data_IF_991826709226
#
_entry.id   IF_991826709226
#
_cell.length_a   1.000
_cell.length_b   1.000
_cell.length_c   1.000
_cell.angle_alpha   90.00
_cell.angle_beta   90.00
_cell.angle_gamma   90.00
#
_symmetry.space_group_name_H-M   'P 1'
#
loop_
_entity.id
_entity.type
_entity.pdbx_description
1 polymer ?
#
# COMPACT_ATOMS: atom_id res chain seq x y z
N UNK A 1 -13.68 -17.53 1.43
CA UNK A 1 -12.48 -16.99 0.58
C UNK A 1 -11.30 -16.68 1.82
N UNK A 2 -10.09 -17.68 2.36
CA UNK A 2 -9.30 -16.87 3.30
C UNK A 2 -8.84 -15.53 2.85
N UNK A 3 -8.70 -14.43 3.48
CA UNK A 3 -8.03 -13.55 2.74
C UNK A 3 -6.82 -13.47 3.84
N UNK A 4 -6.19 -14.27 4.43
CA UNK A 4 -4.90 -14.11 4.84
C UNK A 4 -3.86 -14.61 3.84
N UNK A 5 -3.42 -13.76 3.36
CA UNK A 5 -2.49 -13.64 2.09
C UNK A 5 -1.30 -12.72 2.22
N UNK A 6 -0.06 -13.42 1.95
CA UNK A 6 1.07 -12.72 1.74
C UNK A 6 1.24 -12.49 0.40
N UNK A 7 1.61 -11.02 0.01
CA UNK A 7 1.57 -10.95 -1.19
C UNK A 7 2.42 -10.54 -1.75
N UNK A 8 4.01 -9.88 -0.78
CA UNK A 8 4.90 -9.75 -1.39
C UNK A 8 6.29 -9.88 -0.08
N UNK A 9 7.36 -10.26 -0.71
CA UNK A 9 8.82 -10.50 0.30
C UNK A 9 9.73 -9.54 -0.18
N UNK A 10 10.60 -9.02 0.63
CA UNK A 10 12.06 -8.18 0.25
C UNK A 10 13.22 -9.20 1.31
N UNK A 11 13.74 -8.74 1.13
CA UNK A 11 15.59 -8.77 2.01
C UNK A 11 16.39 -7.91 2.23
N UNK A 12 16.80 -7.81 3.05
CA UNK A 12 17.76 -6.56 3.28
C UNK A 12 19.24 -7.33 3.16
N UNK A 13 20.06 -6.70 3.35
CA UNK A 13 21.68 -7.18 2.72
C UNK A 13 22.11 -7.97 3.69
N UNK A 14 21.38 -8.13 4.76
CA UNK A 14 21.99 -9.08 6.28
C UNK A 14 21.09 -9.96 6.31
N UNK A 15 20.17 -10.17 5.09
CA UNK A 15 19.23 -11.36 5.42
C UNK A 15 17.83 -11.38 5.99
N UNK A 16 17.88 -9.96 6.56
CA UNK A 16 16.43 -10.10 7.29
C UNK A 16 15.28 -9.87 6.27
N UNK A 17 14.14 -10.43 6.39
CA UNK A 17 12.99 -10.41 5.68
C UNK A 17 11.93 -9.86 6.12
N UNK A 18 11.14 -9.01 5.17
CA UNK A 18 10.40 -8.37 5.27
C UNK A 18 9.33 -8.58 4.34
N UNK A 19 7.70 -8.68 4.94
CA UNK A 19 6.58 -9.34 4.00
C UNK A 19 5.21 -8.60 4.28
N UNK A 20 4.91 -8.14 3.65
CA UNK A 20 3.90 -7.27 3.22
C UNK A 20 2.32 -8.29 3.07
N UNK A 21 0.87 -8.16 3.77
CA UNK A 21 -0.49 -8.86 2.75
C UNK A 21 -1.17 -7.87 3.46
N UNK A 22 -2.30 -9.09 3.95
CA UNK A 22 -3.53 -8.92 4.10
C UNK A 22 -3.70 -10.11 5.32
N UNK A 23 -4.99 -9.70 6.73
CA UNK A 23 -4.94 -10.54 7.43
C UNK A 23 -6.53 -10.50 8.24
N UNK A 24 -7.12 -11.42 8.39
CA UNK A 24 -8.43 -11.49 9.36
C UNK A 24 -8.68 -11.67 10.55
N UNK A 25 -9.12 -11.37 11.31
CA UNK A 25 -9.76 -11.74 12.58
C UNK A 25 -8.11 -11.88 13.66
N UNK A 26 -7.72 -12.49 14.11
CA UNK A 26 -6.53 -13.26 15.27
C UNK A 26 -5.51 -13.73 14.13
N UNK A 27 -3.99 -13.46 14.03
CA UNK A 27 -3.21 -13.83 13.17
C UNK A 27 -2.46 -13.87 13.94
N UNK A 28 -1.38 -15.02 13.80
CA UNK A 28 -0.37 -15.51 14.86
C UNK A 28 1.32 -15.30 13.80
N UNK A 29 2.01 -14.19 13.83
CA UNK A 29 3.28 -14.08 13.09
C UNK A 29 4.67 -14.77 13.50
N UNK A 30 4.30 -15.23 14.72
CA UNK A 30 5.35 -16.38 15.28
C UNK A 30 5.72 -17.42 15.27
N UNK A 31 6.42 -18.05 13.80
CA UNK A 31 6.41 -19.11 13.26
C UNK A 31 7.02 -20.53 14.68
N UNK A 32 7.29 -19.96 15.97
CA UNK A 32 8.06 -20.97 16.85
C UNK A 32 6.74 -21.20 18.02
N UNK A 33 6.84 -21.76 19.19
CA UNK A 33 5.76 -22.31 19.73
C UNK A 33 5.03 -20.96 20.63
N UNK A 34 6.38 -19.62 20.29
CA UNK A 34 5.88 -18.69 21.06
C UNK A 34 4.63 -17.54 20.50
N UNK A 35 4.18 -16.91 20.68
CA UNK A 35 2.96 -15.81 19.96
C UNK A 35 3.25 -14.75 19.65
N UNK A 36 2.95 -14.20 18.68
CA UNK A 36 2.91 -13.02 18.25
C UNK A 36 1.99 -12.70 17.75
N UNK A 37 0.55 -12.77 18.18
CA UNK A 37 -0.70 -12.37 17.63
C UNK A 37 -0.84 -10.58 17.70
N UNK A 38 -1.10 -10.17 15.93
CA UNK A 38 -2.26 -9.12 15.85
C UNK A 38 -3.62 -9.21 15.32
N UNK A 39 -4.45 -8.40 15.22
CA UNK A 39 -5.66 -8.66 15.68
C UNK A 39 -6.37 -7.50 14.57
N UNK A 40 -7.61 -7.55 13.87
CA UNK A 40 -8.15 -6.93 12.52
C UNK A 40 -8.85 -5.85 13.77
N UNK A 41 -8.95 -4.63 13.14
CA UNK A 41 -9.50 -3.40 13.68
C UNK A 41 -10.72 -3.87 14.32
N UNK A 42 -11.94 -4.67 14.05
CA UNK A 42 -13.21 -5.40 14.09
C UNK A 42 -13.10 -6.25 14.95
N UNK A 43 -12.03 -7.48 14.12
CA UNK A 43 -11.98 -8.54 14.83
C UNK A 43 -13.18 -9.63 14.48
N UNK A 44 -14.42 -9.20 14.32
CA UNK A 44 -15.74 -9.65 13.78
C UNK A 44 -15.26 -10.56 12.24
N UNK A 45 -14.31 -10.29 11.47
CA UNK A 45 -14.00 -11.32 9.88
C UNK A 45 -14.63 -10.65 9.02
N UNK A 46 -15.37 -9.34 9.32
CA UNK A 46 -15.91 -8.72 7.90
C UNK A 46 -14.33 -7.78 7.42
N UNK A 47 -13.80 -7.34 8.02
CA UNK A 47 -12.84 -6.71 7.60
C UNK A 47 -10.98 -7.26 7.64
N UNK A 48 -10.01 -6.84 6.54
CA UNK A 48 -9.05 -7.04 6.35
C UNK A 48 -8.22 -6.34 6.28
N UNK A 49 -7.14 -6.64 7.28
CA UNK A 49 -6.10 -5.13 7.49
C UNK A 49 -4.89 -5.74 6.95
N UNK A 50 -3.84 -5.06 6.42
CA UNK A 50 -2.23 -4.74 6.08
C UNK A 50 -1.87 -5.12 7.55
N UNK A 51 -0.85 -6.12 7.09
CA UNK A 51 -0.13 -6.06 7.97
C UNK A 51 1.61 -6.28 7.18
N UNK A 52 2.29 -5.69 8.19
CA UNK A 52 4.29 -5.51 7.70
C UNK A 52 4.71 -6.43 8.76
N UNK A 53 6.03 -7.52 8.45
CA UNK A 53 6.19 -8.39 9.29
C UNK A 53 7.52 -8.04 8.67
N UNK A 54 8.39 -8.48 9.95
CA UNK A 54 10.15 -8.46 9.53
C UNK A 54 10.80 -10.11 10.62
N UNK A 55 11.39 -10.60 9.93
CA UNK A 55 12.13 -12.01 10.17
C UNK A 55 13.29 -11.79 10.05
N UNK A 56 14.12 -12.46 11.12
CA UNK A 56 15.47 -12.12 11.04
C UNK A 56 16.26 -13.63 9.91
N UNK A 57 17.20 -13.44 9.83
CA UNK A 57 18.13 -13.88 8.74
C UNK A 57 17.90 -15.72 8.96
N UNK A 58 17.71 -16.06 10.39
CA UNK A 58 17.18 -17.67 10.44
C UNK A 58 16.02 -17.51 10.66
N UNK A 59 14.88 -16.87 9.93
CA UNK A 59 13.68 -17.22 9.87
C UNK A 59 12.38 -16.53 11.26
N UNK A 60 13.42 -16.30 12.50
CA UNK A 60 13.09 -15.77 13.31
C UNK A 60 11.93 -14.51 13.97
N UNK A 61 10.77 -14.37 14.42
CA UNK A 61 9.83 -13.77 14.74
C UNK A 61 10.98 -12.33 15.12
N UNK A 62 10.69 -11.33 14.36
CA UNK A 62 11.38 -10.00 15.21
C UNK A 62 9.95 -8.51 15.74
N UNK A 63 9.11 -8.55 14.63
CA UNK A 63 8.45 -7.75 14.84
C UNK A 63 7.03 -8.14 13.60
N UNK A 64 5.80 -7.90 13.82
CA UNK A 64 4.70 -7.83 13.13
C UNK A 64 4.15 -6.12 13.60
N UNK A 65 3.64 -5.77 12.71
CA UNK A 65 2.49 -4.85 12.77
C UNK A 65 1.27 -4.51 12.12
N UNK A 66 0.19 -4.21 12.46
CA UNK A 66 -0.83 -3.58 11.34
C UNK A 66 -1.13 -2.45 11.06
N UNK A 67 -1.50 -2.36 9.77
CA UNK A 67 -1.92 -0.54 9.53
C UNK A 67 -3.53 -1.22 10.08
N UNK A 68 -4.12 -0.26 10.94
CA UNK A 68 -5.27 -0.40 11.31
C UNK A 68 -6.49 0.72 10.45
N UNK A 69 -7.57 -0.06 9.59
CA UNK A 69 -8.88 0.68 9.35
C UNK A 69 -9.04 0.63 10.68
N UNK A 70 -9.75 2.04 10.92
CA UNK A 70 -10.48 2.08 11.87
C UNK A 70 -11.73 2.13 11.65
N UNK A 71 -12.19 1.18 10.26
CA UNK A 71 -13.39 0.48 9.75
C UNK A 71 -14.07 -0.54 9.50
N UNK A 72 -14.93 -1.01 9.25
CA UNK A 72 -14.74 -2.42 8.57
C UNK A 72 -13.93 -2.27 6.90
N UNK A 73 -12.97 -2.74 6.20
CA UNK A 73 -12.72 -1.77 5.37
C UNK A 73 -11.66 -3.62 4.61
N UNK A 74 -11.59 -3.10 3.54
CA UNK A 74 -10.49 -4.69 2.65
C UNK A 74 -9.03 -4.04 2.56
N UNK A 75 -8.29 -3.93 3.54
CA UNK A 75 -7.48 -2.72 3.23
C UNK A 75 -6.23 -3.93 3.16
N UNK A 76 -5.17 -3.52 1.89
CA UNK A 76 -4.31 -4.89 1.39
C UNK A 76 -2.73 -4.12 1.19
N UNK A 77 -1.76 -4.49 1.45
CA UNK A 77 -0.62 -4.36 1.14
C UNK A 77 -0.04 -5.62 0.33
N UNK A 78 -0.07 -4.51 -1.12
CA UNK A 78 0.43 -5.65 -2.12
C UNK A 78 1.53 -5.56 -2.64
N UNK A 79 2.51 -4.65 -2.65
CA UNK A 79 4.13 -5.02 -2.84
C UNK A 79 4.69 -4.00 -1.50
N UNK A 80 6.03 -4.69 -1.66
CA UNK A 80 7.64 -3.85 -0.82
C UNK A 80 8.73 -3.90 -1.71
N UNK A 81 9.10 -2.93 -0.91
CA UNK A 81 10.27 -2.76 -1.61
C UNK A 81 11.49 -2.22 -0.29
N UNK A 82 12.57 -2.36 -0.40
CA UNK A 82 13.40 -1.58 0.58
C UNK A 82 14.40 0.05 0.15
N UNK A 83 14.36 0.89 0.83
CA UNK A 83 14.93 2.30 0.88
C UNK A 83 16.38 2.45 1.41
N UNK A 84 16.96 1.36 0.99
CA UNK A 84 18.29 0.95 1.57
C UNK A 84 18.47 0.61 2.82
N UNK A 85 19.15 1.12 3.65
CA UNK A 85 19.23 0.90 5.83
C UNK A 85 17.83 1.86 5.96
N UNK A 86 17.44 2.53 5.19
CA UNK A 86 16.60 3.96 6.04
C UNK A 86 15.06 3.79 5.86
N UNK A 87 14.77 2.49 5.77
CA UNK A 87 13.07 2.17 5.57
C UNK A 87 12.70 0.96 5.07
N UNK A 88 11.78 0.76 4.67
CA UNK A 88 11.01 0.02 3.88
C UNK A 88 9.67 0.64 3.70
N UNK A 89 9.77 0.13 1.91
CA UNK A 89 8.05 1.49 1.13
C UNK A 89 6.95 0.49 0.90
N UNK A 90 6.04 0.39 1.14
CA UNK A 90 4.56 -0.32 0.85
C UNK A 90 3.72 0.43 -0.06
N UNK A 91 2.91 -0.18 -1.01
CA UNK A 91 2.46 0.05 -1.50
C UNK A 91 0.39 -0.95 -1.75
N UNK A 92 -0.24 -0.50 -1.84
CA UNK A 92 -1.49 -1.47 -2.26
C UNK A 92 -2.59 -0.70 -1.91
N UNK A 93 -4.19 -1.13 -1.62
CA UNK A 93 -5.05 -0.35 -1.48
C UNK A 93 -5.97 -0.33 -0.10
N UNK A 94 -6.40 1.04 -0.10
CA UNK A 94 -7.17 0.73 1.10
C UNK A 94 -8.39 1.07 0.94
N UNK A 95 -9.13 1.07 1.91
CA UNK A 95 -10.95 1.54 1.86
C UNK A 95 -11.14 2.71 3.33
N UNK A 96 -12.07 3.12 2.65
CA UNK A 96 -12.17 4.62 4.08
C UNK A 96 -10.81 4.96 4.38
N UNK A 97 -11.29 5.43 5.59
CA UNK A 97 -9.86 5.87 6.55
C UNK A 97 -9.32 5.11 7.46
N UNK A 98 -7.90 4.74 7.35
CA UNK A 98 -7.24 4.00 8.21
C UNK A 98 -5.84 4.61 8.39
N UNK A 99 -5.18 4.76 9.79
CA UNK A 99 -4.08 4.78 10.85
C UNK A 99 -3.37 4.29 9.75
N UNK A 100 -2.28 4.96 8.86
CA UNK A 100 -1.00 3.68 8.63
C UNK A 100 -0.03 4.24 8.97
N UNK A 101 -0.05 4.81 10.34
CA UNK A 101 1.29 4.75 11.56
C UNK A 101 0.65 4.02 12.40
N UNK A 102 1.49 2.58 13.13
CA UNK A 102 1.87 2.02 14.01
C UNK A 102 1.68 1.65 15.56
N UNK A 103 2.55 3.44 15.85
CA UNK A 103 2.86 3.70 16.78
C UNK A 103 1.39 4.16 17.64
N UNK A 104 1.86 4.84 18.45
CA UNK A 104 0.62 5.91 19.46
C UNK A 104 0.01 7.20 18.38
N UNK A 105 0.93 7.93 17.28
CA UNK A 105 0.73 8.52 16.78
C UNK A 105 -0.34 8.05 15.80
N UNK A 106 -1.23 9.22 15.65
CA UNK A 106 -2.44 8.77 14.41
C UNK A 106 -1.96 9.74 12.96
N UNK A 107 -2.04 8.61 11.85
CA UNK A 107 -1.39 9.37 10.85
C UNK A 107 -2.72 8.70 9.71
N UNK A 108 -3.72 9.36 9.50
CA UNK A 108 -4.90 8.83 8.99
C UNK A 108 -4.53 8.87 7.59
N UNK A 109 -4.96 7.85 6.18
CA UNK A 109 -4.69 7.72 5.06
C UNK A 109 -6.55 8.07 4.92
N UNK A 110 -6.46 7.96 3.81
CA UNK A 110 -7.88 8.41 3.12
C UNK A 110 -8.48 8.18 1.71
N UNK A 111 -9.08 7.22 1.72
CA UNK A 111 -9.72 6.82 0.37
C UNK A 111 -11.11 7.68 0.08
N UNK A 112 -11.10 8.34 -1.14
CA UNK A 112 -12.23 9.38 -1.46
C UNK A 112 -12.84 9.01 -2.07
N UNK A 113 -13.00 7.79 -2.51
CA UNK A 113 -13.91 7.09 -3.06
C UNK A 113 -13.61 5.67 -3.55
N UNK A 114 -14.47 4.54 -2.78
CA UNK A 114 -14.45 3.28 -3.09
C UNK A 114 -12.85 2.83 -2.43
N UNK A 115 -11.76 2.31 -3.34
CA UNK A 115 -10.36 1.56 -3.04
C UNK A 115 -9.23 2.91 -3.43
N UNK A 116 -8.32 3.15 -2.58
CA UNK A 116 -7.49 4.30 -2.92
C UNK A 116 -5.93 3.59 -3.01
N UNK A 117 -5.15 3.85 -4.02
CA UNK A 117 -3.98 3.23 -3.84
C UNK A 117 -3.13 4.00 -2.49
N UNK A 118 -2.18 3.52 -1.91
CA UNK A 118 -1.41 4.15 -1.08
C UNK A 118 0.63 4.24 -1.55
N UNK A 119 0.89 4.82 -1.01
CA UNK A 119 2.39 4.76 -0.39
C UNK A 119 2.62 5.34 0.98
N UNK A 120 3.21 4.12 1.88
CA UNK A 120 3.26 3.56 3.14
C UNK A 120 4.78 3.63 3.27
N UNK A 121 6.17 4.50 3.89
CA UNK A 121 7.47 4.65 3.88
C UNK A 121 7.58 4.15 5.74
N UNK A 122 8.01 3.58 6.49
CA UNK A 122 8.28 2.81 7.20
C UNK A 122 9.91 2.82 7.98
N UNK A 123 10.41 3.16 9.25
CA UNK A 123 11.54 2.71 9.50
C UNK A 123 11.88 1.34 9.63
N UNK A 124 13.24 1.03 9.66
CA UNK A 124 13.29 -0.65 9.81
C UNK A 124 13.78 -0.64 11.34
N UNK A 125 13.55 -0.05 12.17
CA UNK A 125 13.86 -0.59 13.73
C UNK A 125 12.50 -0.90 14.40
N UNK A 126 11.47 -0.02 14.58
CA UNK A 126 10.19 0.05 14.99
C UNK A 126 9.31 0.14 14.46
N UNK A 127 9.33 0.03 12.76
CA UNK A 127 8.14 0.41 12.24
C UNK A 127 7.21 1.47 12.21
N UNK A 128 8.09 2.67 12.76
CA UNK A 128 6.90 4.02 12.75
C UNK A 128 7.01 4.45 11.17
N UNK A 129 6.11 5.20 10.76
CA UNK A 129 5.60 5.88 9.98
C UNK A 129 6.64 6.86 9.69
N UNK A 130 7.61 7.09 8.30
CA UNK A 130 8.17 8.33 8.21
C UNK A 130 7.41 9.35 7.60
N UNK A 131 6.45 8.59 6.17
CA UNK A 131 5.66 9.46 5.89
C UNK A 131 4.46 8.47 4.88
N UNK A 132 3.42 9.06 4.73
CA UNK A 132 2.06 8.04 3.78
C UNK A 132 1.63 9.28 3.40
N UNK A 133 1.36 8.43 2.41
CA UNK A 133 0.21 8.66 1.17
C UNK A 133 -0.80 8.09 0.33
N UNK A 134 -2.01 9.05 0.11
CA UNK A 134 -2.97 8.30 -1.31
C UNK A 134 -3.03 8.95 -1.82
N UNK A 135 -3.62 8.66 -3.33
CA UNK A 135 -4.46 9.04 -4.37
C UNK A 135 -5.27 10.37 -3.51
N UNK A 136 -5.71 11.14 -4.47
CA UNK A 136 -6.98 12.01 -4.17
C UNK A 136 -7.88 11.76 -5.40
N UNK A 137 -9.44 11.36 -5.03
CA UNK A 137 -9.76 11.41 -6.39
C UNK A 137 -10.79 12.63 -6.56
N UNK A 138 -10.87 12.62 -7.41
CA UNK A 138 -11.75 14.26 -7.98
C UNK A 138 -12.99 13.98 -8.36
N UNK A 139 -13.39 12.85 -9.16
CA UNK A 139 -14.53 12.38 -9.46
C UNK A 139 -14.52 11.02 -9.16
N UNK A 140 -15.42 10.19 -8.56
CA UNK A 140 -15.69 9.34 -8.38
C UNK A 140 -15.00 7.77 -8.64
N UNK A 141 -14.45 6.86 -8.53
CA UNK A 141 -13.68 6.45 -9.00
C UNK A 141 -12.77 5.05 -8.26
N UNK A 142 -11.89 4.29 -8.50
CA UNK A 142 -11.19 3.57 -7.60
C UNK A 142 -9.72 3.55 -8.26
N UNK A 143 -8.58 3.21 -7.12
CA UNK A 143 -7.25 2.84 -8.16
C UNK A 143 -6.23 2.18 -7.01
N UNK A 144 -5.85 1.18 -7.49
CA UNK A 144 -5.55 0.06 -6.43
C UNK A 144 -3.44 -0.12 -6.87
N UNK A 145 -3.00 0.00 -5.84
CA UNK A 145 -1.33 -0.04 -5.64
C UNK A 145 -1.00 -1.40 -6.38
N UNK A 146 -0.31 -1.82 -7.22
CA UNK A 146 0.19 -3.27 -7.64
C UNK A 146 1.66 -3.55 -7.07
N UNK A 147 1.92 -2.71 -7.67
CA UNK A 147 3.79 -2.50 -7.67
C UNK A 147 4.13 -1.59 -7.23
N UNK A 148 5.57 -1.34 -6.30
CA UNK A 148 6.43 -0.48 -6.13
C UNK A 148 7.77 -0.79 -6.02
N UNK A 149 8.83 -0.04 -6.79
CA UNK A 149 9.67 0.24 -6.61
C UNK A 149 11.00 1.25 -6.70
N UNK A 150 11.70 1.24 -6.79
CA UNK A 150 12.73 2.92 -6.18
C UNK A 150 14.08 2.33 -7.50
N UNK A 151 14.37 3.81 -8.13
CA UNK A 151 15.80 3.98 -8.54
C UNK A 151 17.08 4.09 -7.68
N UNK A 152 17.90 4.19 -8.27
CA UNK A 152 19.69 4.75 -7.42
C UNK A 152 19.94 5.97 -7.07
N UNK A 153 18.82 6.34 -7.29
CA UNK A 153 18.19 8.28 -6.51
C UNK A 153 17.16 8.15 -5.41
N UNK A 154 16.72 7.20 -4.96
CA UNK A 154 15.86 6.87 -4.12
C UNK A 154 14.63 7.66 -4.76
N UNK A 155 14.19 7.33 -5.83
CA UNK A 155 12.86 7.95 -6.37
C UNK A 155 11.90 6.69 -6.34
N UNK A 156 10.70 7.05 -6.32
CA UNK A 156 9.79 5.94 -5.94
C UNK A 156 9.24 5.97 -7.36
N UNK A 157 8.51 4.59 -7.18
CA UNK A 157 8.03 4.43 -9.14
C UNK A 157 6.85 3.27 -8.65
N UNK A 158 5.15 3.85 -8.74
CA UNK A 158 4.09 2.88 -8.07
C UNK A 158 3.56 3.00 -9.74
N UNK A 159 3.28 1.45 -9.34
CA UNK A 159 2.10 1.02 -10.98
C UNK A 159 0.87 0.10 -10.31
N UNK A 160 0.03 0.81 -10.88
CA UNK A 160 -1.35 0.19 -10.48
C UNK A 160 -2.88 0.27 -11.54
N UNK A 161 -3.89 -0.47 -11.15
CA UNK A 161 -4.85 0.12 -11.91
C UNK A 161 -6.28 1.45 -11.58
N UNK A 162 -6.43 1.74 -12.19
CA UNK A 162 -7.61 3.09 -11.97
C UNK A 162 -9.07 3.08 -12.82
N UNK A 163 -10.12 3.36 -12.08
CA UNK A 163 -11.20 3.53 -12.62
C UNK A 163 -11.66 5.23 -12.35
N UNK A 164 -11.89 6.16 -13.48
CA UNK A 164 -12.70 7.47 -12.82
C UNK A 164 -11.27 8.55 -13.32
N UNK A 165 -11.69 9.63 -12.46
CA UNK A 165 -10.47 10.90 -12.55
C UNK A 165 -10.10 10.76 -10.82
N UNK A 166 -8.73 10.34 -11.14
CA UNK A 166 -7.74 10.32 -10.05
C UNK A 166 -6.63 11.37 -10.33
N UNK A 167 -6.24 12.05 -8.90
CA UNK A 167 -5.83 12.62 -8.69
C UNK A 167 -4.23 12.14 -7.84
N UNK A 168 -2.83 11.99 -8.66
CA UNK A 168 -1.71 11.14 -8.28
C UNK A 168 -0.53 12.15 -7.44
N UNK A 169 -1.00 13.33 -7.19
CA UNK A 169 -0.25 15.06 -6.63
C UNK A 169 -1.07 14.65 -5.33
N UNK A 170 0.05 14.11 -4.24
CA UNK A 170 -0.91 14.45 -2.66
C UNK A 170 -0.70 15.39 -2.06
N UNK A 171 -0.43 16.59 -2.78
CA UNK A 171 -0.33 17.96 -2.58
C UNK A 171 -1.40 18.65 -3.10
N UNK A 172 -1.82 20.28 -2.05
CA UNK A 172 -2.54 21.00 -3.00
C UNK A 172 -2.65 21.20 -4.29
N UNK A 173 -1.52 21.12 -5.24
CA UNK A 173 -1.48 21.28 -6.68
C UNK A 173 -2.07 20.00 -7.56
N UNK A 174 -2.78 19.85 -8.32
CA UNK A 174 -3.29 18.29 -8.92
C UNK A 174 -2.56 18.62 -10.11
N UNK A 175 -2.57 16.86 -10.22
CA UNK A 175 -2.17 16.29 -11.42
C UNK A 175 -2.85 14.99 -11.85
N UNK A 176 -3.96 15.30 -11.98
CA UNK A 176 -4.62 14.00 -12.64
C UNK A 176 -4.83 13.50 -13.92
N UNK A 177 -5.26 12.14 -13.83
CA UNK A 177 -5.78 11.06 -14.64
C UNK A 177 -6.70 10.63 -14.73
N UNK A 178 -6.89 10.44 -16.28
CA UNK A 178 -8.50 10.07 -16.20
C UNK A 178 -8.75 8.15 -17.19
N UNK A 179 -9.34 7.81 -16.81
CA UNK A 179 -9.56 6.43 -17.65
C UNK A 179 -11.34 6.11 -17.22
N UNK A 180 -12.30 6.59 -18.78
CA UNK A 180 -13.33 6.72 -18.60
C UNK A 180 -14.23 5.59 -18.66
N UNK A 181 -13.90 4.00 -19.32
CA UNK A 181 -14.23 2.81 -19.66
C UNK A 181 -13.90 1.50 -18.98
N UNK A 182 -12.60 1.70 -18.38
CA UNK A 182 -11.88 0.15 -18.12
C UNK A 182 -11.04 0.53 -17.32
N UNK A 183 -10.32 -0.35 -16.30
CA UNK A 183 -9.03 -0.39 -15.72
C UNK A 183 -7.83 0.49 -16.36
N UNK A 184 -7.67 1.54 -16.13
CA UNK A 184 -6.14 2.36 -16.82
C UNK A 184 -5.13 1.66 -16.07
N UNK A 185 -3.91 1.64 -16.51
CA UNK A 185 -2.93 1.57 -15.79
C UNK A 185 -2.12 2.85 -15.68
N UNK A 186 -1.87 3.14 -14.03
CA UNK A 186 -1.18 4.19 -13.88
C UNK A 186 0.45 3.86 -13.63
N UNK A 187 0.97 4.99 -14.26
CA UNK A 187 2.52 4.25 -13.53
C UNK A 187 3.03 6.08 -12.85
N UNK A 188 3.52 5.91 -11.29
CA UNK A 188 3.91 7.35 -10.67
C UNK A 188 5.09 7.68 -10.42
N UNK A 189 5.41 8.43 -10.66
CA UNK A 189 7.15 8.76 -9.81
C UNK A 189 6.85 9.95 -8.96
N UNK A 190 7.82 9.68 -7.72
CA UNK A 190 7.77 10.50 -6.84
C UNK A 190 9.28 10.74 -6.11
N UNK A 191 9.31 11.71 -5.55
CA UNK A 191 10.78 11.79 -5.14
C UNK A 191 11.42 10.65 -3.97
N UNK A 192 12.43 11.22 -3.58
CA UNK A 192 12.60 10.05 -2.11
C UNK A 192 11.83 10.68 -0.74
N UNK A 193 11.19 11.70 -0.73
CA UNK A 193 10.32 12.28 0.44
C UNK A 193 8.81 11.78 0.11
N UNK A 194 8.59 11.66 -0.75
CA UNK A 194 7.37 11.76 -1.75
C UNK A 194 6.54 12.28 -1.99
N UNK A 195 7.30 13.48 -2.63
CA UNK A 195 6.94 14.50 -3.49
C UNK A 195 7.07 14.16 -4.67
N UNK A 196 5.52 14.53 -5.43
CA UNK A 196 5.01 14.26 -6.67
C UNK A 196 6.22 14.73 -8.18
N UNK A 197 6.70 13.84 -8.80
CA UNK A 197 7.47 14.03 -9.44
C UNK A 197 6.22 14.17 -11.42
N UNK A 198 5.16 12.98 -11.61
CA UNK A 198 5.41 12.67 -12.68
C UNK A 198 4.35 11.73 -12.41
N UNK A 199 2.84 11.30 -12.77
CA UNK A 199 2.12 10.52 -13.33
C UNK A 199 1.80 9.76 -15.16
N UNK A 200 2.15 8.65 -14.90
CA UNK A 200 1.40 8.76 -16.56
C UNK A 200 0.27 7.51 -16.47
N UNK A 201 -0.69 7.57 -17.48
CA UNK A 201 -1.76 6.87 -17.68
C UNK A 201 -1.49 5.54 -19.12
N UNK A 202 -1.55 4.72 -19.18
CA UNK A 202 -1.75 3.30 -20.31
C UNK A 202 -3.23 3.11 -20.38
N UNK A 203 -4.05 3.59 -21.19
CA UNK A 203 -5.60 3.31 -21.71
C UNK A 203 -5.32 2.61 -23.22
N UNK A 204 -6.38 1.12 -22.98
CA UNK A 204 -6.36 1.39 -24.51
C UNK A 204 -7.84 2.48 -25.06
N UNK A 205 -7.64 3.30 -25.98
CA UNK A 205 -8.44 4.01 -26.99
C UNK A 205 -9.62 2.86 -27.03
N UNK A 206 -10.98 3.34 -26.94
CA UNK A 206 -12.19 2.74 -27.91
C UNK A 206 -11.02 2.58 -29.63
N UNK A 207 -11.56 1.45 -29.66
CA UNK A 207 -11.43 0.94 -31.15
C UNK A 207 -12.83 1.14 -31.52
N UNK A 208 -13.29 2.06 -31.81
CA UNK A 208 -14.49 2.35 -32.81
C UNK A 208 -14.49 1.40 -33.86
N UNK A 209 -15.32 0.68 -34.03
CA UNK A 209 -15.97 -0.13 -35.39
C UNK A 209 -16.62 0.53 -35.44
N UNK A 210 -16.42 1.47 -37.07
CA UNK A 210 -17.31 2.75 -36.88
C UNK A 210 -18.44 1.58 -37.13
N UNK A 211 -19.93 1.81 -37.51
CA UNK A 211 -21.10 1.45 -37.85
C UNK A 211 -21.06 0.86 -39.43
N UNK A 212 -20.46 -0.27 -39.92
CA UNK A 212 -20.93 -0.59 -41.53
C UNK A 212 -22.83 -0.23 -41.44
#
# INVERSE_FOLDING_TARGET
MNFDAAYSIVADALGSIYVTGGFRLTCDFDPSSSTANLITATNDGNDVDIFLAKYDVNGNYVWAKNMLGNSVSNDIGRAITLDGNSGVLITGQLYNTSDFDPSSAVNNLVASSGSSFFVGKYDLSSCNLLYGFSAQETVGGTDNGKRIKKDAAGNVYTMGNFIGTVDFDPSAVTATLSSPVTDGIFITKYDPSGNYIWAKCIVVEQINFGSV
#
